data_IF_143935726138
#
_entry.id   IF_143935726138
#
_cell.length_a   1.000
_cell.length_b   1.000
_cell.length_c   1.000
_cell.angle_alpha   90.00
_cell.angle_beta   90.00
_cell.angle_gamma   90.00
#
_symmetry.space_group_name_H-M   'P 1'
#
loop_
_entity.id
_entity.type
_entity.pdbx_description
1 polymer ?
#
# COMPACT_ATOMS: atom_id res chain seq x y z
N UNK A 1 1.88 18.72 16.77
CA UNK A 1 2.71 18.18 15.43
C UNK A 1 3.72 17.12 15.06
N UNK A 2 3.42 16.51 14.44
CA UNK A 2 4.21 15.74 13.83
C UNK A 2 4.86 15.68 12.92
N UNK A 3 6.00 16.71 13.63
CA UNK A 3 6.94 17.83 12.39
C UNK A 3 8.22 17.13 11.80
N UNK A 4 9.00 15.85 13.00
CA UNK A 4 10.04 14.97 12.33
C UNK A 4 9.40 13.93 11.74
N UNK A 5 9.16 12.89 11.60
CA UNK A 5 8.64 12.24 10.48
C UNK A 5 9.44 12.02 8.99
N UNK A 6 10.56 11.11 8.79
CA UNK A 6 10.71 11.38 7.81
C UNK A 6 10.04 10.26 6.91
N UNK A 7 9.36 11.07 5.69
CA UNK A 7 8.16 10.44 4.53
C UNK A 7 9.53 9.38 3.53
N UNK A 8 8.69 8.90 3.13
CA UNK A 8 8.87 7.53 2.44
C UNK A 8 9.30 8.46 0.62
N UNK A 9 10.28 8.50 -0.26
CA UNK A 9 10.23 9.34 -1.32
C UNK A 9 11.15 8.57 -2.30
N UNK A 10 11.61 8.83 -3.43
CA UNK A 10 12.46 8.30 -4.01
C UNK A 10 13.58 8.95 -3.63
N UNK A 11 14.92 8.67 -4.09
CA UNK A 11 16.21 9.30 -3.73
C UNK A 11 16.18 9.99 -4.68
N UNK A 12 16.90 11.34 -4.98
CA UNK A 12 17.28 12.23 -6.15
C UNK A 12 18.99 12.06 -6.48
N UNK A 13 18.95 11.45 -7.68
CA UNK A 13 20.37 11.01 -7.93
C UNK A 13 20.73 12.36 -9.01
N UNK A 14 22.26 12.73 -8.48
CA UNK A 14 23.15 14.05 -8.96
C UNK A 14 23.19 14.16 -10.07
N UNK A 15 22.96 15.68 -10.83
CA UNK A 15 22.85 15.34 -12.63
C UNK A 15 23.91 15.41 -13.05
N UNK A 16 24.37 14.62 -13.86
CA UNK A 16 25.52 14.05 -14.83
C UNK A 16 25.50 14.26 -16.52
N UNK A 17 26.44 14.99 -16.76
CA UNK A 17 26.22 15.03 -18.44
C UNK A 17 26.70 14.14 -18.75
N UNK A 18 27.73 13.20 -18.09
CA UNK A 18 28.13 12.31 -19.17
C UNK A 18 27.39 11.25 -19.56
N UNK A 19 25.84 11.45 -18.74
CA UNK A 19 24.68 10.08 -19.14
C UNK A 19 24.36 10.31 -20.44
N UNK A 20 24.30 9.14 -21.29
CA UNK A 20 23.88 8.88 -22.94
C UNK A 20 22.87 9.55 -23.14
N UNK A 21 22.05 10.60 -23.66
CA UNK A 21 21.07 11.10 -23.90
C UNK A 21 20.18 9.90 -24.92
N UNK A 22 18.73 9.45 -24.72
CA UNK A 22 17.91 9.17 -25.56
C UNK A 22 16.29 10.01 -26.31
N UNK A 23 16.37 10.20 -27.31
CA UNK A 23 14.98 10.37 -28.00
C UNK A 23 14.53 9.98 -29.23
N UNK A 24 13.78 10.19 -29.47
CA UNK A 24 13.05 9.67 -30.74
C UNK A 24 14.07 9.62 -31.90
N UNK A 25 14.41 8.52 -32.40
CA UNK A 25 15.51 8.19 -33.96
C UNK A 25 17.03 8.14 -32.78
N UNK A 26 17.18 7.81 -31.40
CA UNK A 26 17.79 6.94 -31.52
C UNK A 26 18.03 5.79 -31.22
N UNK A 27 19.04 4.91 -31.92
CA UNK A 27 18.99 3.83 -31.88
C UNK A 27 18.94 2.53 -30.74
N UNK A 28 17.71 2.00 -30.58
CA UNK A 28 16.78 1.33 -29.78
C UNK A 28 17.63 0.17 -28.87
N UNK A 29 18.37 -0.83 -30.25
CA UNK A 29 19.06 -1.80 -29.53
C UNK A 29 20.25 -1.25 -28.89
N UNK A 30 21.38 -0.41 -29.21
CA UNK A 30 22.48 0.06 -28.98
C UNK A 30 22.37 0.51 -27.28
N UNK A 31 20.60 1.32 -27.73
CA UNK A 31 20.42 1.70 -25.93
C UNK A 31 20.08 0.35 -24.98
N UNK A 32 19.67 -0.13 -25.52
CA UNK A 32 19.31 -1.62 -24.52
C UNK A 32 20.34 -2.11 -23.94
N UNK A 33 21.28 -2.48 -25.27
CA UNK A 33 23.09 -2.83 -24.91
C UNK A 33 23.30 -2.02 -23.94
N UNK A 34 23.81 -0.99 -23.37
CA UNK A 34 23.61 0.14 -22.70
C UNK A 34 23.41 -0.19 -21.44
N UNK A 35 22.02 -0.21 -21.35
CA UNK A 35 21.23 -0.67 -19.79
C UNK A 35 21.58 -1.91 -19.30
N UNK A 36 21.92 -3.18 -20.27
CA UNK A 36 22.51 -4.71 -19.53
C UNK A 36 23.80 -4.20 -19.21
N UNK A 37 24.33 -3.48 -20.08
CA UNK A 37 26.20 -3.29 -19.33
C UNK A 37 25.95 -2.46 -18.08
N UNK A 38 24.63 -2.43 -17.12
CA UNK A 38 24.91 -1.33 -15.91
C UNK A 38 24.91 0.10 -16.24
N UNK A 39 24.77 0.84 -17.26
CA UNK A 39 25.14 2.42 -17.55
C UNK A 39 23.29 2.88 -17.66
N UNK A 40 23.11 4.36 -16.96
CA UNK A 40 22.27 4.79 -17.16
C UNK A 40 21.83 5.36 -18.55
N UNK A 41 20.75 5.75 -18.95
CA UNK A 41 20.35 6.58 -20.24
C UNK A 41 19.01 7.83 -19.69
N UNK A 42 19.81 8.89 -19.97
CA UNK A 42 18.65 10.27 -19.57
C UNK A 42 17.77 10.06 -20.84
N UNK A 43 16.22 10.14 -20.19
CA UNK A 43 15.53 10.77 -22.13
C UNK A 43 15.16 11.68 -21.52
N UNK A 44 15.54 12.77 -23.18
CA UNK A 44 15.41 14.11 -23.26
C UNK A 44 14.23 14.17 -24.84
N UNK A 45 14.48 15.25 -24.50
CA UNK A 45 12.69 16.02 -25.86
C UNK A 45 11.52 15.39 -25.63
N UNK A 46 11.09 14.14 -25.76
CA UNK A 46 9.47 14.32 -25.11
C UNK A 46 9.40 13.25 -23.84
N UNK A 47 8.66 13.27 -23.20
CA UNK A 47 8.27 12.36 -22.21
C UNK A 47 7.43 11.20 -22.75
N UNK A 48 7.43 10.82 -23.95
CA UNK A 48 6.83 9.59 -24.64
C UNK A 48 8.12 9.31 -25.16
N UNK A 49 8.95 9.40 -25.32
CA UNK A 49 10.53 8.85 -25.49
C UNK A 49 10.67 7.50 -24.13
N UNK A 50 10.43 7.84 -23.30
CA UNK A 50 10.24 6.85 -22.03
C UNK A 50 9.74 5.99 -22.01
N UNK A 51 8.38 6.57 -22.44
CA UNK A 51 7.60 5.47 -22.21
C UNK A 51 7.69 4.39 -23.53
N UNK A 52 8.13 4.91 -24.98
CA UNK A 52 8.27 4.11 -25.85
C UNK A 52 9.93 3.05 -25.48
N UNK A 53 10.93 3.64 -24.78
CA UNK A 53 12.06 2.88 -24.33
C UNK A 53 11.90 1.80 -23.58
N UNK A 54 10.90 1.76 -22.63
CA UNK A 54 10.04 0.98 -21.51
C UNK A 54 9.34 -0.41 -22.58
N UNK A 55 8.70 0.55 -23.13
CA UNK A 55 7.67 -0.57 -23.92
C UNK A 55 8.78 -1.57 -25.23
N UNK A 56 10.12 -0.85 -25.50
CA UNK A 56 10.99 -1.93 -26.17
C UNK A 56 11.62 -2.68 -25.47
N UNK A 57 12.03 -2.24 -24.51
CA UNK A 57 12.46 -2.94 -23.29
C UNK A 57 11.93 -4.07 -22.79
N UNK A 58 10.37 -4.09 -22.90
CA UNK A 58 9.62 -5.31 -22.54
C UNK A 58 9.54 -6.21 -23.70
N UNK A 59 9.67 -5.73 -24.78
CA UNK A 59 9.29 -6.49 -26.26
C UNK A 59 10.88 -7.03 -26.71
N UNK A 60 11.43 -6.47 -25.66
CA UNK A 60 13.15 -7.30 -26.04
C UNK A 60 13.32 -8.68 -24.98
N UNK A 61 12.89 -8.08 -23.87
CA UNK A 61 12.88 -9.18 -22.44
C UNK A 61 12.16 -10.42 -22.74
N UNK A 62 10.57 -9.68 -23.70
CA UNK A 62 9.71 -11.04 -23.93
C UNK A 62 10.37 -12.03 -24.78
N UNK A 63 11.35 -11.76 -25.85
CA UNK A 63 12.27 -12.29 -26.89
C UNK A 63 13.04 -12.93 -26.16
N UNK A 64 14.02 -12.48 -25.52
CA UNK A 64 15.23 -13.09 -24.91
C UNK A 64 14.93 -13.86 -23.32
N UNK A 65 14.14 -13.58 -22.82
CA UNK A 65 14.05 -14.98 -21.43
C UNK A 65 12.65 -15.47 -21.29
N UNK A 66 12.82 -17.05 -21.23
CA UNK A 66 11.49 -17.47 -20.97
C UNK A 66 10.55 -16.91 -20.20
N UNK A 67 9.50 -16.89 -20.13
CA UNK A 67 8.34 -16.47 -19.19
C UNK A 67 6.69 -17.54 -18.73
N UNK A 68 7.15 -18.63 -18.97
CA UNK A 68 6.02 -19.41 -18.73
C UNK A 68 5.70 -19.63 -17.44
N UNK A 69 7.26 -20.58 -16.64
CA UNK A 69 6.48 -20.52 -15.39
C UNK A 69 6.90 -19.40 -14.45
N UNK A 70 6.18 -20.04 -12.87
CA UNK A 70 6.70 -18.69 -12.34
C UNK A 70 7.83 -18.43 -11.75
N UNK A 71 9.03 -19.34 -11.77
CA UNK A 71 10.22 -18.58 -11.95
C UNK A 71 10.32 -18.14 -12.69
N UNK A 72 10.24 -17.95 -14.55
CA UNK A 72 10.41 -17.70 -15.29
C UNK A 72 9.93 -15.99 -15.11
N UNK A 73 8.84 -16.11 -15.01
CA UNK A 73 7.92 -14.87 -14.96
C UNK A 73 8.87 -13.90 -13.50
N UNK A 74 9.08 -14.55 -12.61
CA UNK A 74 10.25 -13.68 -11.35
C UNK A 74 11.53 -13.40 -11.94
N UNK A 75 12.08 -14.41 -12.70
CA UNK A 75 13.02 -13.68 -12.90
C UNK A 75 13.26 -12.28 -14.25
N UNK A 76 12.03 -12.54 -14.95
CA UNK A 76 11.99 -11.66 -16.18
C UNK A 76 11.37 -10.10 -15.25
N UNK A 77 10.70 -10.30 -14.28
CA UNK A 77 9.98 -9.06 -13.41
C UNK A 77 11.46 -8.25 -12.86
N UNK A 78 12.56 -9.15 -12.34
CA UNK A 78 13.61 -8.61 -11.81
C UNK A 78 14.43 -8.11 -12.96
N UNK A 79 14.79 -8.97 -14.02
CA UNK A 79 15.31 -8.43 -15.13
C UNK A 79 14.83 -6.80 -15.26
N UNK A 80 13.78 -7.05 -15.99
CA UNK A 80 13.08 -5.98 -15.94
C UNK A 80 12.96 -4.50 -14.95
N UNK A 81 12.74 -5.00 -14.06
CA UNK A 81 12.92 -3.82 -12.87
C UNK A 81 14.47 -3.23 -12.78
N UNK A 82 15.57 -4.01 -13.54
CA UNK A 82 17.02 -3.97 -12.72
C UNK A 82 17.15 -2.18 -14.01
N UNK A 83 17.03 -2.87 -15.23
CA UNK A 83 17.01 -2.82 -16.33
C UNK A 83 16.01 -1.31 -16.24
N UNK A 84 15.10 -1.07 -16.15
CA UNK A 84 14.27 0.02 -16.33
C UNK A 84 14.82 0.62 -15.52
N UNK A 85 15.12 1.11 -14.08
CA UNK A 85 15.71 1.82 -12.90
C UNK A 85 16.91 2.45 -13.45
N UNK A 86 17.92 1.74 -14.60
CA UNK A 86 18.48 2.52 -15.47
C UNK A 86 18.27 3.57 -16.54
N UNK A 87 17.40 4.26 -16.67
CA UNK A 87 16.43 4.59 -17.84
C UNK A 87 15.79 6.28 -16.27
N UNK A 88 16.88 7.09 -16.48
CA UNK A 88 16.62 8.25 -15.77
C UNK A 88 15.58 9.57 -16.76
N UNK A 89 15.14 10.39 -15.78
CA UNK A 89 14.88 11.96 -16.32
C UNK A 89 14.93 12.98 -15.32
N UNK A 90 15.03 14.05 -15.76
CA UNK A 90 15.86 15.24 -15.11
C UNK A 90 14.53 16.07 -14.80
N UNK A 91 14.51 16.20 -13.72
CA UNK A 91 13.98 17.35 -12.83
C UNK A 91 14.19 18.74 -12.50
N UNK A 92 13.97 19.72 -13.12
CA UNK A 92 14.53 20.95 -13.13
C UNK A 92 12.79 22.07 -12.76
N UNK A 93 13.40 22.41 -11.45
CA UNK A 93 12.35 23.68 -10.51
C UNK A 93 11.00 22.64 -10.75
N UNK A 94 11.25 21.87 -9.96
CA UNK A 94 9.90 21.03 -9.84
C UNK A 94 9.20 20.04 -10.65
N UNK A 95 9.95 20.75 -12.09
CA UNK A 95 8.78 20.12 -13.05
C UNK A 95 9.79 18.83 -13.81
N UNK A 96 9.34 18.41 -14.49
CA UNK A 96 10.16 17.49 -15.78
C UNK A 96 10.39 17.97 -16.94
N UNK A 97 11.70 18.06 -16.81
CA UNK A 97 12.60 18.76 -18.72
C UNK A 97 12.36 18.23 -20.03
N UNK A 98 11.65 17.38 -19.58
CA UNK A 98 11.36 16.57 -21.37
C UNK A 98 9.42 17.40 -21.36
N UNK A 99 9.32 17.69 -22.48
CA UNK A 99 8.23 18.22 -22.91
C UNK A 99 7.34 17.60 -23.18
N UNK A 100 6.01 18.05 -23.16
CA UNK A 100 4.81 17.09 -22.97
C UNK A 100 4.48 16.11 -21.77
N UNK A 101 5.00 16.86 -20.76
CA UNK A 101 5.18 15.83 -19.26
C UNK A 101 3.93 15.89 -18.62
N UNK A 102 3.20 15.18 -17.45
CA UNK A 102 2.90 15.73 -16.79
C UNK A 102 2.64 16.24 -15.94
N UNK A 103 1.86 17.44 -15.03
CA UNK A 103 2.54 17.86 -13.70
C UNK A 103 2.51 16.92 -12.55
N UNK A 104 3.39 17.30 -11.48
CA UNK A 104 3.36 16.58 -10.92
C UNK A 104 3.83 17.09 -9.40
N UNK A 105 2.90 17.34 -8.41
CA UNK A 105 3.46 18.19 -7.61
C UNK A 105 3.89 17.79 -6.18
N UNK A 106 3.98 16.41 -6.31
CA UNK A 106 5.17 15.41 -5.33
C UNK A 106 6.82 15.82 -5.70
N UNK A 107 7.05 16.67 -6.58
CA UNK A 107 8.69 17.50 -6.45
C UNK A 107 8.49 18.18 -5.57
N UNK A 108 7.74 19.34 -5.70
CA UNK A 108 8.06 20.24 -4.79
C UNK A 108 7.52 20.16 -3.44
N UNK A 109 6.79 19.06 -3.30
CA UNK A 109 6.17 18.62 -1.51
C UNK A 109 7.88 18.29 -1.04
N UNK A 110 8.09 17.25 -2.11
CA UNK A 110 9.50 16.27 -1.30
C UNK A 110 10.65 16.55 -1.33
N UNK A 111 10.95 17.49 -2.59
CA UNK A 111 12.24 18.45 -2.63
C UNK A 111 12.30 19.73 -2.84
N UNK A 112 11.54 20.26 -1.54
CA UNK A 112 11.86 22.11 -1.38
C UNK A 112 12.42 22.40 -1.81
N UNK A 113 14.26 22.10 -1.13
CA UNK A 113 15.10 22.61 -1.42
C UNK A 113 16.34 22.00 -3.10
N UNK A 114 15.70 20.89 -3.36
CA UNK A 114 16.55 20.66 -4.17
C UNK A 114 15.90 21.13 -5.62
N UNK A 115 16.15 21.90 -6.37
CA UNK A 115 15.58 22.46 -7.68
C UNK A 115 16.14 21.65 -8.93
N UNK A 116 17.25 21.09 -8.61
CA UNK A 116 17.57 20.35 -9.70
C UNK A 116 18.40 18.84 -9.64
N UNK A 117 17.52 17.74 -10.09
CA UNK A 117 18.18 16.05 -9.99
C UNK A 117 17.18 15.52 -11.17
N UNK A 118 18.08 14.10 -11.01
CA UNK A 118 17.33 13.08 -11.57
C UNK A 118 16.09 12.35 -10.92
N UNK A 119 15.51 11.79 -11.67
CA UNK A 119 14.87 10.33 -10.84
C UNK A 119 14.50 9.26 -11.91
N UNK A 120 14.20 7.80 -11.55
CA UNK A 120 14.55 6.72 -12.64
C UNK A 120 13.13 6.88 -13.08
N UNK A 121 12.84 7.25 -14.30
CA UNK A 121 11.55 6.74 -15.12
C UNK A 121 9.89 6.29 -14.33
N UNK A 122 10.51 4.62 -14.33
CA UNK A 122 9.24 4.23 -13.16
C UNK A 122 8.95 5.19 -12.02
N UNK A 123 9.96 5.45 -11.17
CA UNK A 123 9.55 6.43 -9.96
C UNK A 123 9.58 7.70 -10.83
N UNK A 124 9.29 8.05 -11.65
CA UNK A 124 8.39 9.10 -12.16
C UNK A 124 6.72 8.61 -12.52
N UNK A 125 6.94 7.73 -13.55
CA UNK A 125 5.53 7.10 -13.67
C UNK A 125 4.49 6.60 -12.11
N UNK A 126 5.23 6.60 -10.98
CA UNK A 126 4.62 5.92 -10.10
C UNK A 126 4.31 7.05 -9.41
N UNK A 127 5.00 7.96 -8.91
CA UNK A 127 4.94 9.36 -8.38
C UNK A 127 3.41 10.00 -9.06
N UNK A 128 3.46 9.84 -10.51
CA UNK A 128 2.30 10.52 -11.08
C UNK A 128 1.32 9.68 -11.38
N UNK A 129 1.18 8.64 -11.05
CA UNK A 129 0.19 7.84 -10.77
C UNK A 129 -0.28 8.09 -9.27
N UNK A 130 0.57 8.15 -8.01
CA UNK A 130 0.01 8.43 -6.98
C UNK A 130 -0.79 10.38 -6.64
N UNK A 131 -0.25 11.13 -7.39
CA UNK A 131 -0.16 12.32 -7.97
C UNK A 131 -2.38 12.13 -8.74
N UNK A 132 -2.15 12.07 -9.21
CA UNK A 132 -3.58 11.50 -9.85
C UNK A 132 -4.39 11.31 -8.54
N UNK A 133 -3.85 10.01 -8.09
CA UNK A 133 -5.24 9.95 -6.97
C UNK A 133 -5.18 10.86 -5.94
N UNK A 134 -4.39 11.01 -5.33
CA UNK A 134 -4.15 12.59 -4.20
C UNK A 134 -5.10 13.44 -4.63
N UNK A 135 -5.05 13.95 -5.88
CA UNK A 135 -5.63 15.32 -6.98
C UNK A 135 -6.83 15.06 -6.98
N UNK A 136 -8.10 13.90 -6.90
CA UNK A 136 -9.26 13.85 -7.75
C UNK A 136 -9.57 12.94 -6.37
N UNK A 137 -9.39 11.98 -5.54
CA UNK A 137 -9.61 11.88 -3.98
C UNK A 137 -10.16 10.40 -5.05
N UNK A 138 -10.27 9.44 -4.42
CA UNK A 138 -10.81 8.07 -4.35
C UNK A 138 -12.71 7.89 -3.46
N UNK A 139 -13.54 7.48 -4.24
CA UNK A 139 -14.90 7.60 -4.05
C UNK A 139 -14.78 5.90 -3.28
N UNK A 140 -15.17 5.88 -1.81
CA UNK A 140 -15.40 4.42 -0.90
C UNK A 140 -16.19 4.56 -0.73
N UNK A 141 -17.14 3.36 -1.06
CA UNK A 141 -18.60 3.42 -1.22
C UNK A 141 -19.42 3.44 0.37
N UNK A 142 -18.56 3.10 1.52
CA UNK A 142 -19.40 3.10 2.83
C UNK A 142 -18.81 4.54 3.37
N UNK A 143 -18.08 5.67 2.92
CA UNK A 143 -17.89 6.42 3.07
C UNK A 143 -18.34 7.88 2.32
N UNK A 144 -18.99 8.99 3.02
CA UNK A 144 -19.68 9.80 2.10
C UNK A 144 -18.38 10.87 1.53
N UNK A 145 -16.99 11.23 2.05
CA UNK A 145 -16.21 11.95 1.93
C UNK A 145 -15.26 10.99 1.05
N UNK A 146 -14.59 11.57 -0.45
CA UNK A 146 -13.50 11.14 -0.94
C UNK A 146 -12.42 10.56 -0.16
N UNK A 147 -11.66 9.84 0.03
CA UNK A 147 -10.28 9.59 0.30
C UNK A 147 -9.28 10.24 -0.44
N UNK A 148 -8.24 10.86 0.33
CA UNK A 148 -6.98 11.46 -0.89
C UNK A 148 -6.06 10.32 -0.44
N UNK A 149 -5.20 9.49 -0.94
CA UNK A 149 -3.92 9.08 -0.25
C UNK A 149 -3.45 9.12 -0.37
N UNK A 150 -1.92 9.57 0.52
CA UNK A 150 -0.71 10.06 -0.09
C UNK A 150 0.07 9.37 -0.47
N UNK A 151 1.58 9.58 -1.02
CA UNK A 151 1.97 8.92 -1.79
C UNK A 151 2.20 6.95 -0.99
N UNK A 152 2.42 6.55 -1.73
CA UNK A 152 3.33 4.82 -1.01
C UNK A 152 2.31 4.64 0.08
N UNK A 153 0.84 4.68 0.43
CA UNK A 153 0.20 5.04 1.42
C UNK A 153 -1.06 3.58 0.72
N UNK A 154 -1.37 2.67 1.10
CA UNK A 154 -2.23 1.85 0.99
C UNK A 154 -3.75 2.69 0.44
N UNK A 155 -4.32 1.76 -0.45
CA UNK A 155 -6.07 2.10 -0.51
C UNK A 155 -6.28 0.94 -0.69
N UNK A 156 -7.75 0.81 -0.46
CA UNK A 156 -8.41 -0.40 -0.91
C UNK A 156 -8.68 -0.04 -2.33
N UNK A 157 -9.03 -1.02 -3.59
CA UNK A 157 -9.29 -0.89 -4.80
C UNK A 157 -10.72 -1.95 -4.83
N UNK A 158 -10.92 -2.96 -3.65
CA UNK A 158 -11.73 -3.86 -3.57
C UNK A 158 -12.37 -3.20 -2.30
N UNK A 159 -13.78 -3.48 -2.29
CA UNK A 159 -14.67 -3.12 -1.06
C UNK A 159 -15.60 -4.01 -0.08
N UNK A 160 -15.63 -5.40 0.08
CA UNK A 160 -16.05 -6.66 0.15
C UNK A 160 -15.85 -6.49 1.94
N UNK A 161 -14.66 -5.96 2.15
CA UNK A 161 -13.85 -6.38 3.66
C UNK A 161 -14.80 -4.88 4.30
N UNK A 162 -14.68 -3.76 3.53
CA UNK A 162 -15.32 -2.66 3.99
C UNK A 162 -16.77 -2.78 4.66
N UNK A 163 -17.59 -3.28 3.30
CA UNK A 163 -18.72 -3.60 3.67
C UNK A 163 -19.09 -4.36 4.94
N UNK A 164 -18.53 -5.64 4.99
CA UNK A 164 -19.21 -6.23 5.96
C UNK A 164 -18.77 -5.83 7.61
N UNK A 165 -17.96 -4.91 7.18
CA UNK A 165 -17.17 -4.06 8.39
C UNK A 165 -18.15 -3.26 9.03
N UNK A 166 -18.88 -2.29 7.91
CA UNK A 166 -19.81 -1.48 7.69
C UNK A 166 -21.26 -1.77 8.14
N UNK A 167 -21.43 -3.14 7.94
CA UNK A 167 -22.94 -3.48 8.53
C UNK A 167 -22.26 -3.99 9.63
N UNK A 168 -21.19 -4.59 10.21
CA UNK A 168 -21.25 -4.82 11.93
C UNK A 168 -21.08 -3.75 12.44
N UNK A 169 -20.65 -2.45 12.46
CA UNK A 169 -20.26 -1.40 13.26
C UNK A 169 -22.05 -0.98 13.10
N UNK A 170 -22.50 -0.92 12.38
CA UNK A 170 -24.21 -0.74 11.82
C UNK A 170 -25.16 -1.03 13.37
N UNK A 171 -24.64 -2.33 13.51
CA UNK A 171 -24.95 -3.23 14.39
C UNK A 171 -24.41 -3.42 15.89
N UNK A 172 -23.30 -2.34 16.06
CA UNK A 172 -22.48 -2.52 17.35
C UNK A 172 -23.36 -1.29 18.64
N UNK A 173 -23.59 -2.42 19.39
CA UNK A 173 -24.31 -1.44 20.56
C UNK A 173 -23.55 -1.24 21.70
N UNK A 174 -22.14 -2.06 21.38
CA UNK A 174 -20.82 -1.77 22.70
C UNK A 174 -20.60 -0.25 22.68
N UNK A 175 -19.89 0.35 24.49
CA UNK A 175 -19.39 1.51 24.12
C UNK A 175 -18.88 2.31 23.28
N UNK A 176 -19.17 3.07 22.41
CA UNK A 176 -18.49 3.72 21.42
C UNK A 176 -17.22 4.98 21.82
N UNK A 177 -16.90 4.68 23.03
CA UNK A 177 -15.37 6.04 23.64
C UNK A 177 -14.62 5.87 22.83
N UNK A 178 -14.15 4.90 22.25
CA UNK A 178 -12.53 4.61 21.97
C UNK A 178 -12.56 3.57 20.68
N UNK A 179 -11.71 3.60 19.78
CA UNK A 179 -11.27 2.56 19.11
C UNK A 179 -9.71 2.64 18.31
N UNK A 180 -9.27 1.35 18.33
CA UNK A 180 -7.93 1.75 17.46
C UNK A 180 -8.12 0.96 16.30
N UNK A 181 -7.01 1.43 15.33
CA UNK A 181 -6.76 1.29 14.11
C UNK A 181 -5.54 0.76 13.87
N UNK A 182 -5.22 -0.67 13.31
CA UNK A 182 -3.54 -0.84 13.79
C UNK A 182 -3.79 -1.34 12.45
N UNK A 183 -2.18 -0.26 11.92
CA UNK A 183 -2.04 -0.09 10.18
C UNK A 183 -3.27 0.68 9.31
N UNK A 184 -3.93 1.89 9.69
CA UNK A 184 -4.14 2.52 9.58
C UNK A 184 -4.12 3.28 8.24
N UNK A 185 -3.26 3.25 7.24
CA UNK A 185 -3.09 3.27 6.06
C UNK A 185 -3.43 4.45 5.75
N UNK A 186 -4.71 4.61 4.58
CA UNK A 186 -5.66 5.84 4.29
C UNK A 186 -6.57 6.38 5.00
N UNK A 187 -6.71 5.60 6.28
CA UNK A 187 -8.07 6.16 7.18
C UNK A 187 -9.48 5.70 6.82
N UNK A 188 -9.56 4.39 6.19
CA UNK A 188 -10.81 4.46 5.43
C UNK A 188 -11.37 3.47 6.94
N UNK A 189 -11.20 2.71 7.72
CA UNK A 189 -11.54 2.21 8.50
C UNK A 189 -11.86 2.89 9.68
N UNK A 190 -10.78 4.02 10.27
CA UNK A 190 -10.97 4.94 11.26
C UNK A 190 -12.22 5.76 10.69
N UNK A 191 -12.13 5.99 10.04
CA UNK A 191 -13.61 7.24 9.31
C UNK A 191 -14.64 6.30 9.19
N UNK A 192 -15.41 5.07 9.07
CA UNK A 192 -16.02 4.09 9.27
C UNK A 192 -16.16 4.43 10.62
N UNK A 193 -14.88 4.14 11.98
CA UNK A 193 -16.18 3.98 13.25
C UNK A 193 -16.33 5.74 13.49
N UNK A 194 -15.47 6.64 12.97
CA UNK A 194 -15.92 8.24 13.18
C UNK A 194 -17.24 8.15 13.00
N UNK A 195 -17.53 7.39 11.48
CA UNK A 195 -19.11 7.50 11.11
C UNK A 195 -20.20 7.23 11.78
N UNK A 196 -20.07 6.19 12.43
CA UNK A 196 -20.33 5.29 13.80
C UNK A 196 -20.76 5.18 14.48
N UNK A 197 -19.91 6.74 15.00
CA UNK A 197 -20.21 7.27 16.67
C UNK A 197 -19.18 7.38 17.55
N UNK A 198 -18.03 6.42 17.14
CA UNK A 198 -17.09 6.24 18.23
C UNK A 198 -16.08 7.98 18.37
N UNK A 199 -15.99 8.07 19.40
CA UNK A 199 -15.70 9.55 19.76
C UNK A 199 -14.20 9.77 19.88
N UNK A 200 -13.48 8.66 19.87
CA UNK A 200 -11.85 8.72 19.93
C UNK A 200 -11.56 7.53 18.68
N UNK A 201 -10.73 7.41 17.56
CA UNK A 201 -10.04 6.86 17.11
C UNK A 201 -8.72 6.59 17.23
N UNK A 202 -8.03 5.53 17.88
CA UNK A 202 -6.18 5.83 17.68
C UNK A 202 -5.87 4.96 16.66
N UNK A 203 -4.98 5.45 15.91
CA UNK A 203 -4.55 5.07 14.04
C UNK A 203 -3.23 4.58 14.66
N UNK A 204 -2.38 3.66 13.79
CA UNK A 204 -1.14 3.54 13.94
C UNK A 204 -1.07 3.17 12.40
N UNK A 205 0.38 3.54 11.87
CA UNK A 205 1.36 2.77 10.96
C UNK A 205 2.65 3.00 10.98
N UNK A 206 3.03 1.97 10.60
CA UNK A 206 4.84 1.56 9.95
C UNK A 206 5.04 2.80 8.78
N UNK A 207 4.07 2.96 8.28
CA UNK A 207 4.44 3.81 6.48
C UNK A 207 4.52 5.64 7.37
N UNK A 208 5.69 5.64 7.76
CA UNK A 208 5.50 7.12 7.48
C UNK A 208 4.62 8.45 6.51
N UNK A 209 4.25 7.73 5.59
CA UNK A 209 3.28 8.52 4.47
C UNK A 209 1.98 8.44 4.96
N UNK A 210 1.39 7.54 5.47
CA UNK A 210 -0.05 7.42 5.88
C UNK A 210 -0.14 7.95 6.88
N UNK A 211 0.98 8.28 7.89
CA UNK A 211 0.66 9.46 9.26
C UNK A 211 0.71 10.61 8.78
N UNK A 212 1.72 10.97 8.02
CA UNK A 212 1.83 12.15 7.59
C UNK A 212 0.37 12.52 6.34
N UNK A 213 0.23 11.61 5.30
CA UNK A 213 -0.72 12.22 4.42
C UNK A 213 -2.05 12.27 5.30
N UNK A 214 -2.39 11.34 5.98
CA UNK A 214 -3.71 11.71 7.13
C UNK A 214 -3.65 12.95 7.99
N UNK A 215 -2.72 13.07 8.42
CA UNK A 215 -2.20 14.42 9.47
C UNK A 215 -2.40 15.66 8.64
N UNK A 216 -1.82 16.00 7.36
CA UNK A 216 -2.20 16.48 5.76
C UNK A 216 -3.87 16.66 5.67
N UNK A 217 -3.92 16.03 5.83
CA UNK A 217 -5.83 15.54 4.90
C UNK A 217 -6.50 15.75 5.87
N UNK A 218 -6.73 15.48 7.32
CA UNK A 218 -7.31 15.97 8.00
C UNK A 218 -7.35 17.40 9.00
N UNK A 219 -6.38 18.15 8.60
CA UNK A 219 -5.94 19.49 8.91
C UNK A 219 -6.19 19.76 10.52
N UNK A 220 -7.10 20.92 10.63
CA UNK A 220 -8.02 21.38 11.79
C UNK A 220 -9.08 21.05 11.54
N UNK A 221 -9.69 20.05 10.62
CA UNK A 221 -11.39 19.39 10.55
C UNK A 221 -11.70 19.00 12.11
N UNK A 222 -13.01 18.05 12.05
CA UNK A 222 -13.30 17.73 13.19
C UNK A 222 -12.78 16.35 13.21
N UNK A 223 -12.17 15.92 12.54
CA UNK A 223 -11.61 14.76 12.31
C UNK A 223 -10.25 14.31 12.97
N UNK A 224 -9.19 15.83 13.18
CA UNK A 224 -8.48 15.60 13.44
C UNK A 224 -8.70 15.72 15.61
N UNK A 225 -9.80 16.21 15.56
CA UNK A 225 -10.32 16.03 17.07
C UNK A 225 -10.65 14.43 17.10
N UNK A 226 -10.71 13.53 16.49
CA UNK A 226 -11.43 12.63 16.63
C UNK A 226 -10.18 10.83 16.20
N UNK A 227 -9.25 11.76 15.40
CA UNK A 227 -8.40 10.87 15.00
C UNK A 227 -7.26 10.97 15.35
N UNK A 228 -6.29 10.39 16.19
CA UNK A 228 -5.15 10.57 17.06
C UNK A 228 -4.08 9.13 16.18
N UNK A 229 -2.97 10.10 15.42
CA UNK A 229 -2.12 9.19 14.73
C UNK A 229 -1.05 8.85 15.44
N UNK A 230 -0.68 7.74 15.30
CA UNK A 230 1.14 7.78 16.02
C UNK A 230 1.71 6.65 14.86
N UNK A 231 2.96 6.97 14.81
CA UNK A 231 4.10 5.90 14.04
C UNK A 231 4.25 5.49 14.49
N UNK A 232 3.96 4.09 14.42
CA UNK A 232 4.40 3.04 15.05
C UNK A 232 4.14 1.58 14.91
N UNK A 233 5.04 0.53 15.52
CA UNK A 233 4.38 -0.87 15.00
C UNK A 233 3.15 -1.30 15.58
N UNK A 234 2.19 -2.00 14.85
CA UNK A 234 1.01 -2.79 15.74
C UNK A 234 0.18 -1.20 16.73
N UNK A 235 0.56 -1.32 17.76
CA UNK A 235 -0.38 -0.20 18.97
C UNK A 235 0.65 0.80 19.15
N UNK A 236 1.64 0.93 19.26
CA UNK A 236 2.74 1.81 18.89
C UNK A 236 2.88 2.35 20.53
N UNK A 237 2.54 3.79 20.82
CA UNK A 237 2.38 4.33 21.82
C UNK A 237 1.30 4.39 22.80
N UNK A 238 0.10 3.75 22.67
CA UNK A 238 -0.80 3.49 23.05
C UNK A 238 -0.47 2.75 24.27
N UNK A 239 -1.16 3.09 25.66
CA UNK A 239 -1.01 2.54 26.49
C UNK A 239 -2.62 2.37 27.47
N UNK A 240 -3.23 3.07 26.77
CA UNK A 240 -4.91 2.86 27.49
C UNK A 240 -5.62 1.74 26.72
N UNK A 241 -6.43 1.28 27.64
CA UNK A 241 -7.80 0.20 27.30
C UNK A 241 -8.80 0.76 26.56
N UNK A 242 -9.22 -0.18 25.46
CA UNK A 242 -10.57 0.51 24.35
C UNK A 242 -11.24 -0.29 24.19
N UNK A 243 -12.58 0.43 23.75
CA UNK A 243 -13.96 -0.79 23.57
C UNK A 243 -13.71 -1.46 22.47
N UNK A 244 -12.51 -1.42 21.57
CA UNK A 244 -12.97 -1.91 19.86
C UNK A 244 -11.34 -1.37 19.41
N UNK A 245 -10.54 -2.66 19.02
CA UNK A 245 -9.33 -2.94 18.01
C UNK A 245 -9.97 -3.43 16.79
N UNK A 246 -9.16 -2.83 15.83
CA UNK A 246 -9.58 -3.30 14.40
C UNK A 246 -8.31 -3.54 13.74
N UNK A 247 -8.02 -4.61 13.31
CA UNK A 247 -6.87 -5.10 12.18
C UNK A 247 -7.18 -5.70 11.11
N UNK A 248 -6.75 -5.18 9.46
CA UNK A 248 -6.69 -5.23 8.77
C UNK A 248 -5.48 -5.62 7.62
N UNK A 249 -5.05 -6.51 8.53
CA UNK A 249 -3.54 -7.32 8.10
C UNK A 249 -3.76 -7.38 7.01
N UNK A 250 -2.07 -7.29 6.40
CA UNK A 250 -1.92 -8.30 5.05
C UNK A 250 -2.33 -9.53 5.03
N UNK A 251 -2.63 -10.17 4.39
CA UNK A 251 -3.42 -11.17 3.94
C UNK A 251 -2.48 -12.55 3.42
N UNK A 252 -1.26 -12.39 3.02
CA UNK A 252 -0.17 -13.22 2.56
C UNK A 252 0.70 -13.45 3.42
N UNK A 253 1.23 -14.58 3.67
CA UNK A 253 2.37 -14.80 4.26
C UNK A 253 3.79 -14.64 2.97
N UNK A 254 4.88 -14.29 3.84
CA UNK A 254 5.97 -13.96 2.99
C UNK A 254 6.54 -15.36 2.65
N UNK A 255 6.84 -15.38 1.26
CA UNK A 255 7.40 -16.27 0.58
C UNK A 255 9.26 -16.73 1.25
N UNK A 256 9.81 -15.76 0.89
CA UNK A 256 11.08 -15.69 1.04
C UNK A 256 11.85 -14.29 2.01
N UNK A 257 12.89 -14.71 2.34
CA UNK A 257 13.77 -13.56 2.96
C UNK A 257 14.35 -13.02 1.53
N UNK A 258 13.92 -11.82 1.40
CA UNK A 258 15.13 -10.86 1.02
C UNK A 258 14.10 -10.05 -0.16
N UNK A 259 13.17 -10.57 -0.67
CA UNK A 259 12.38 -9.61 -1.31
C UNK A 259 12.03 -8.28 -1.28
N UNK A 260 12.39 -7.03 -2.32
CA UNK A 260 11.55 -6.14 -1.61
C UNK A 260 9.99 -6.05 -1.49
N UNK A 261 9.35 -6.25 -0.39
CA UNK A 261 8.10 -7.16 -0.80
C UNK A 261 7.24 -5.92 -0.09
N UNK A 262 5.81 -5.38 -1.19
CA UNK A 262 5.15 -4.80 -0.46
C UNK A 262 4.32 -5.17 0.92
N UNK A 263 4.33 -4.65 1.87
CA UNK A 263 4.09 -4.42 3.37
C UNK A 263 2.59 -4.37 3.76
N UNK A 264 2.18 -4.40 2.61
CA UNK A 264 0.64 -3.79 2.66
C UNK A 264 -0.52 -5.50 1.79
N UNK A 265 0.23 -5.69 1.39
CA UNK A 265 -0.31 -7.49 0.64
C UNK A 265 0.44 -8.55 1.70
N UNK A 266 2.13 -8.47 2.19
CA UNK A 266 2.39 -9.97 2.66
C UNK A 266 3.09 -9.45 4.30
N UNK A 267 2.60 -10.13 5.33
CA UNK A 267 3.18 -10.38 6.45
C UNK A 267 4.82 -11.26 7.00
N UNK A 268 5.35 -10.60 7.89
CA UNK A 268 6.02 -12.23 8.74
C UNK A 268 5.26 -12.38 9.72
N UNK A 269 6.25 -13.68 9.80
CA UNK A 269 5.68 -14.82 10.70
C UNK A 269 5.71 -14.39 12.63
N UNK A 270 5.94 -13.13 12.49
CA UNK A 270 5.84 -12.81 14.13
C UNK A 270 4.67 -11.62 14.12
N UNK A 271 4.10 -11.32 12.97
CA UNK A 271 3.29 -10.07 13.22
C UNK A 271 1.73 -10.41 13.97
N UNK A 272 1.46 -11.82 13.93
CA UNK A 272 0.01 -12.18 14.04
C UNK A 272 0.43 -12.63 15.77
N UNK A 273 1.20 -13.34 15.99
CA UNK A 273 1.51 -13.77 17.70
C UNK A 273 1.79 -12.05 18.24
N UNK A 274 2.69 -11.46 17.70
CA UNK A 274 2.56 -10.29 18.62
C UNK A 274 1.22 -9.17 18.92
N UNK A 275 0.36 -9.34 17.70
CA UNK A 275 -0.35 -8.81 17.75
C UNK A 275 -1.64 -8.91 18.54
N UNK A 276 -1.70 -10.55 18.96
CA UNK A 276 -2.99 -10.86 19.49
C UNK A 276 -2.14 -10.79 21.08
N UNK A 277 -1.10 -11.11 21.59
CA UNK A 277 0.16 -10.89 22.35
C UNK A 277 -0.44 -9.17 23.22
N UNK A 278 -0.16 -8.19 22.74
CA UNK A 278 -0.59 -6.57 22.57
C UNK A 278 -2.15 -6.41 22.90
N UNK A 279 -2.65 -7.04 22.30
CA UNK A 279 -3.93 -6.86 22.02
C UNK A 279 -4.60 -7.18 23.37
N UNK A 280 -4.34 -8.26 23.83
CA UNK A 280 -4.98 -8.89 25.28
C UNK A 280 -4.55 -8.02 26.31
N UNK A 281 -3.60 -6.90 26.25
CA UNK A 281 -3.36 -5.73 27.19
C UNK A 281 -4.07 -4.56 26.85
N UNK A 282 -4.69 -4.53 25.26
CA UNK A 282 -5.60 -3.22 25.21
C UNK A 282 -7.01 -3.28 25.44
N UNK A 283 -7.44 -4.31 25.05
CA UNK A 283 -8.77 -4.53 25.07
C UNK A 283 -9.45 -4.70 26.10
N UNK A 284 -10.18 -3.98 26.12
CA UNK A 284 -11.36 -3.46 27.51
C UNK A 284 -11.93 -5.06 27.48
N UNK A 285 -12.45 -5.48 28.74
CA UNK A 285 -12.91 -6.99 29.09
C UNK A 285 -13.94 -7.44 28.60
N UNK A 286 -15.16 -5.67 28.48
CA UNK A 286 -16.31 -6.25 27.37
C UNK A 286 -16.27 -6.08 25.51
N UNK A 287 -14.99 -5.52 25.23
CA UNK A 287 -14.22 -5.09 24.58
C UNK A 287 -14.56 -5.74 22.88
N UNK A 288 -14.41 -5.45 21.99
CA UNK A 288 -14.14 -6.47 20.39
C UNK A 288 -13.07 -6.19 19.94
N UNK A 289 -12.50 -7.48 19.11
CA UNK A 289 -11.14 -7.64 18.63
C UNK A 289 -12.10 -8.16 17.00
N UNK A 290 -11.60 -7.06 16.82
CA UNK A 290 -12.03 -7.20 14.65
C UNK A 290 -10.65 -7.34 13.95
N UNK A 291 -10.40 -8.83 12.69
CA UNK A 291 -9.54 -8.73 12.33
C UNK A 291 -10.38 -8.73 10.85
N UNK A 292 -9.84 -8.06 9.77
CA UNK A 292 -10.13 -8.55 8.36
C UNK A 292 -9.17 -9.25 7.95
N UNK A 293 -9.95 -9.97 7.21
CA UNK A 293 -8.72 -11.11 6.40
C UNK A 293 -9.53 -11.84 5.12
N UNK A 294 -8.54 -12.74 4.78
CA UNK A 294 -9.47 -13.56 3.36
C UNK A 294 -9.00 -14.59 3.08
N UNK A 295 -9.77 -15.99 2.93
CA UNK A 295 -9.09 -17.02 2.44
C UNK A 295 -8.32 -17.22 1.17
N UNK A 296 -7.74 -15.72 0.68
CA UNK A 296 -6.75 -16.07 -0.09
C UNK A 296 -5.65 -16.90 -0.27
N UNK A 297 -5.05 -17.08 0.71
CA UNK A 297 -3.76 -17.60 0.91
C UNK A 297 -3.97 -19.30 1.04
N UNK A 298 -5.17 -19.41 1.25
CA UNK A 298 -6.03 -21.13 1.14
C UNK A 298 -5.87 -21.02 -0.31
N UNK A 299 -7.12 -21.13 -0.56
CA UNK A 299 -7.15 -21.32 -2.21
C UNK A 299 -6.02 -20.84 -3.27
N UNK A 300 -5.07 -20.33 -3.08
CA UNK A 300 -3.95 -19.84 -3.68
C UNK A 300 -2.92 -21.23 -3.91
N UNK A 301 -3.05 -22.32 -2.54
CA UNK A 301 -2.22 -23.14 -1.92
C UNK A 301 -0.70 -22.22 -1.45
N UNK A 302 -0.79 -20.99 -1.02
CA UNK A 302 0.45 -20.23 -0.77
C UNK A 302 0.64 -20.76 1.09
N UNK A 303 -0.09 -20.99 2.07
CA UNK A 303 0.01 -21.45 3.12
C UNK A 303 -1.46 -22.14 3.48
N UNK A 304 -1.18 -23.07 4.04
CA UNK A 304 -2.38 -24.26 5.16
C UNK A 304 -2.38 -23.36 6.72
N UNK A 305 -1.34 -22.70 7.05
CA UNK A 305 -1.94 -22.06 7.82
C UNK A 305 -2.64 -20.55 7.82
N UNK A 306 -3.77 -20.97 9.29
CA UNK A 306 -4.38 -19.47 9.50
C UNK A 306 -4.30 -18.63 10.76
N UNK A 307 -3.75 -17.87 10.67
CA UNK A 307 -3.06 -17.03 12.09
C UNK A 307 -4.28 -16.90 13.02
N UNK A 308 -5.43 -16.65 12.36
CA UNK A 308 -6.31 -16.60 13.23
C UNK A 308 -6.58 -17.63 14.09
N UNK A 309 -6.89 -18.55 13.55
CA UNK A 309 -7.54 -20.08 13.63
C UNK A 309 -6.52 -20.68 14.53
N UNK A 310 -5.29 -20.39 14.05
CA UNK A 310 -3.43 -21.20 14.94
C UNK A 310 -3.69 -20.50 16.41
N UNK A 311 -4.36 -18.91 16.77
CA UNK A 311 -4.68 -17.86 17.85
C UNK A 311 -5.75 -18.98 18.69
N UNK A 312 -7.03 -18.98 18.03
CA UNK A 312 -7.97 -19.79 18.49
C UNK A 312 -7.89 -21.11 19.08
N UNK A 313 -6.99 -21.82 18.16
CA UNK A 313 -7.07 -23.34 18.56
C UNK A 313 -5.68 -23.55 19.65
N UNK A 314 -4.49 -22.44 19.91
CA UNK A 314 -4.00 -22.34 21.15
C UNK A 314 -4.00 -22.08 22.16
N UNK A 315 -5.59 -21.27 22.15
CA UNK A 315 -6.44 -20.62 23.13
C UNK A 315 -5.75 -19.79 24.32
N UNK A 316 -6.07 -19.46 25.50
CA UNK A 316 -5.48 -18.28 26.41
C UNK A 316 -6.07 -17.07 26.13
N UNK A 317 -6.02 -16.32 25.43
CA UNK A 317 -6.03 -15.05 25.49
C UNK A 317 -7.50 -14.70 24.86
N UNK A 318 -8.17 -15.24 23.34
CA UNK A 318 -9.45 -15.25 22.82
C UNK A 318 -10.29 -15.99 22.66
N UNK A 319 -11.75 -15.58 22.49
CA UNK A 319 -12.47 -17.13 22.27
C UNK A 319 -13.54 -15.94 20.85
N UNK A 320 -13.83 -17.02 19.86
CA UNK A 320 -14.32 -16.80 18.57
C UNK A 320 -15.86 -16.45 18.99
N UNK A 321 -16.60 -15.29 19.34
CA UNK A 321 -17.97 -14.76 19.16
C UNK A 321 -18.40 -14.74 17.81
N UNK A 322 -18.02 -13.97 16.72
CA UNK A 322 -18.69 -14.87 15.19
C UNK A 322 -17.39 -14.11 13.95
N UNK A 323 -17.65 -15.41 13.29
CA UNK A 323 -16.98 -15.02 12.09
C UNK A 323 -17.91 -14.45 10.95
N UNK A 324 -18.10 -13.27 10.06
CA UNK A 324 -18.78 -13.03 9.23
C UNK A 324 -17.82 -13.64 7.22
N UNK A 325 -18.56 -13.70 6.49
CA UNK A 325 -17.75 -14.04 5.11
C UNK A 325 -18.81 -13.34 4.11
N UNK A 326 -17.74 -12.99 3.00
CA UNK A 326 -18.62 -12.22 1.79
C UNK A 326 -18.02 -12.82 0.70
N UNK A 327 -18.30 -13.25 -0.36
CA UNK A 327 -17.74 -14.16 -1.69
C UNK A 327 -17.44 -12.14 -1.95
N UNK A 328 -15.82 -12.19 -2.87
CA UNK A 328 -15.50 -11.19 -3.68
C UNK A 328 -16.43 -11.31 -5.14
N UNK A 329 -16.19 -9.98 -6.04
CA UNK A 329 -16.40 -10.16 -7.09
C UNK A 329 -15.23 -10.54 -8.00
N UNK A 330 -16.25 -11.41 -9.22
CA UNK A 330 -15.46 -12.17 -10.78
C UNK A 330 -14.27 -11.07 -11.03
N UNK A 331 -13.47 -11.76 -11.51
CA UNK A 331 -12.26 -10.97 -11.91
C UNK A 331 -12.65 -10.24 -13.00
N UNK A 332 -12.05 -9.34 -12.92
CA UNK A 332 -12.31 -8.36 -14.71
C UNK A 332 -11.58 -8.95 -15.60
N UNK A 333 -12.94 -9.41 -16.45
CA UNK A 333 -12.58 -9.94 -18.04
C UNK A 333 -11.43 -9.06 -18.97
N UNK A 334 -11.51 -8.10 -18.37
CA UNK A 334 -10.33 -6.59 -19.39
C UNK A 334 -8.83 -7.63 -19.03
N UNK A 335 -8.39 -7.79 -18.03
CA UNK A 335 -7.22 -7.88 -17.42
C UNK A 335 -6.43 -9.76 -18.22
N UNK A 336 -5.33 -9.80 -18.29
CA UNK A 336 -4.45 -10.18 -19.06
C UNK A 336 -4.38 -11.65 -17.46
N UNK A 337 -4.59 -11.23 -16.25
CA UNK A 337 -3.51 -11.50 -15.20
C UNK A 337 -4.88 -12.94 -15.11
N UNK A 338 -4.07 -14.01 -14.85
CA UNK A 338 -4.98 -15.37 -14.57
C UNK A 338 -5.63 -15.42 -13.17
N UNK A 339 -6.70 -14.84 -12.80
CA UNK A 339 -7.70 -14.67 -11.51
C UNK A 339 -8.41 -15.89 -11.59
N UNK A 340 -8.00 -17.13 -11.81
CA UNK A 340 -9.46 -18.39 -11.90
C UNK A 340 -9.57 -18.22 -10.66
N UNK A 341 -8.73 -18.50 -9.42
CA UNK A 341 -9.10 -18.52 -7.72
C UNK A 341 -10.24 -17.78 -7.51
N UNK A 342 -10.23 -16.33 -8.18
CA UNK A 342 -11.38 -15.03 -7.65
C UNK A 342 -12.47 -15.49 -7.30
N UNK A 343 -13.43 -16.00 -8.72
CA UNK A 343 -14.29 -17.04 -7.65
C UNK A 343 -15.05 -17.49 -5.88
N UNK A 344 -13.79 -18.32 -6.08
CA UNK A 344 -13.49 -19.27 -4.57
C UNK A 344 -13.22 -17.99 -2.93
N UNK A 345 -12.55 -17.00 -3.66
CA UNK A 345 -12.11 -16.21 -2.73
C UNK A 345 -13.11 -15.71 -1.89
N UNK A 346 -12.89 -15.49 -0.56
CA UNK A 346 -13.99 -14.98 0.11
C UNK A 346 -13.14 -13.40 1.56
N UNK A 347 -14.05 -12.85 1.46
CA UNK A 347 -13.72 -11.82 2.45
C UNK A 347 -14.22 -12.18 3.93
N UNK A 348 -13.50 -12.13 5.07
CA UNK A 348 -13.41 -12.55 6.39
C UNK A 348 -13.41 -11.52 7.16
N UNK A 349 -14.28 -11.16 8.36
CA UNK A 349 -14.84 -10.63 9.39
C UNK A 349 -14.38 -11.62 10.76
N UNK A 350 -13.43 -11.58 11.30
CA UNK A 350 -13.62 -12.24 12.84
C UNK A 350 -13.66 -11.27 13.44
N UNK A 351 -14.76 -11.78 14.73
CA UNK A 351 -15.02 -11.23 15.84
C UNK A 351 -15.01 -11.61 16.91
N UNK A 352 -13.62 -11.47 18.10
CA UNK A 352 -13.24 -11.85 19.00
C UNK A 352 -13.31 -11.27 20.51
N UNK A 353 -13.28 -11.86 21.52
CA UNK A 353 -13.47 -11.32 23.39
C UNK A 353 -12.44 -11.99 23.51
N UNK A 354 -12.20 -11.84 24.96
CA UNK A 354 -11.82 -11.96 25.85
C UNK A 354 -12.25 -13.36 26.47
N UNK A 355 -11.37 -14.26 26.47
CA UNK A 355 -11.72 -15.87 26.63
C UNK A 355 -11.67 -15.46 28.47
#
# INVERSE_FOLDING_TARGET
MITDIKINKPTPIAVDKTIKPYKGGTNIRATIETLEAGKYVLITGLYSNGLTLLEELHKYLKRTLPNKTFEEQRAYRAKYQALSNLVLVEIADHKLVVRKSPSIGWFEKFYPENTNYLLTFPQVQGLNSAWQWYLKGLTIPVLRNKIHPYYGTYFPTRFEHLYIFDKWLSKYEGAKKSAVDVGIGCGVLSFQMVKHGFQKVFGTDTNPNAIAGLSEFMGETKLSRKIELDFGHLFGNLKKQTELIVFNPPWLPKLQKGDAIDKAIYYDEDLFPEFFEQAKERLLPDGKLLLLFSNLAEITNVTKEHPIKNELAKGGRFQLEKCYTKPVKRASEITKRNQHWRSLEEVQLWVLTHK
#
